data_IF_371666598514
#
_entry.id   IF_371666598514
#
_cell.length_a   1.000
_cell.length_b   1.000
_cell.length_c   1.000
_cell.angle_alpha   90.00
_cell.angle_beta   90.00
_cell.angle_gamma   90.00
#
_symmetry.space_group_name_H-M   'P 1'
#
loop_
_entity.id
_entity.type
_entity.pdbx_description
1 polymer ?
#
# COMPACT_ATOMS: atom_id res chain seq x y z
N UNK A 1 -20.73 -5.20 27.63
CA UNK A 1 -20.00 -4.38 26.51
C UNK A 1 -18.38 -5.26 26.56
N UNK A 2 -17.85 -5.37 25.38
CA UNK A 2 -16.41 -5.62 24.98
C UNK A 2 -15.90 -5.02 25.62
N UNK A 3 -14.46 -5.18 26.04
CA UNK A 3 -13.47 -4.23 26.00
C UNK A 3 -12.71 -3.55 24.82
N UNK A 4 -12.91 -2.42 24.89
CA UNK A 4 -12.07 -1.87 23.76
C UNK A 4 -10.70 -2.51 22.97
N UNK A 5 -10.24 -2.50 23.46
CA UNK A 5 -8.80 -3.21 23.87
C UNK A 5 -9.06 -4.67 23.08
N UNK A 6 -9.90 -5.27 23.08
CA UNK A 6 -9.84 -6.97 22.63
C UNK A 6 -10.71 -6.73 20.96
N UNK A 7 -11.49 -5.61 20.84
CA UNK A 7 -12.33 -4.97 19.41
C UNK A 7 -11.30 -5.57 18.57
N UNK A 8 -11.46 -5.60 16.85
CA UNK A 8 -10.63 -5.63 16.19
C UNK A 8 -11.03 -4.28 15.42
N UNK A 9 -10.21 -3.83 14.73
CA UNK A 9 -10.36 -2.55 13.59
C UNK A 9 -11.96 -1.98 13.10
N UNK A 10 -12.21 -3.34 12.58
CA UNK A 10 -13.51 -2.91 12.26
C UNK A 10 -14.73 -2.59 13.50
N UNK A 11 -14.71 -3.64 14.58
CA UNK A 11 -15.47 -3.48 15.46
C UNK A 11 -15.25 -2.13 16.49
N UNK A 12 -14.08 -1.41 16.03
CA UNK A 12 -13.77 -0.34 17.01
C UNK A 12 -14.63 0.25 16.01
N UNK A 13 -14.27 0.48 14.40
CA UNK A 13 -15.35 1.10 13.37
C UNK A 13 -16.62 1.03 13.82
N UNK A 14 -16.91 0.50 14.07
CA UNK A 14 -18.00 0.08 14.26
C UNK A 14 -18.50 0.60 15.10
N UNK A 15 -18.52 0.52 16.33
CA UNK A 15 -18.11 1.14 17.93
C UNK A 15 -18.55 2.81 17.92
N UNK A 16 -17.40 3.12 17.26
CA UNK A 16 -17.24 4.73 16.94
C UNK A 16 -18.71 5.19 16.14
N UNK A 17 -19.09 4.41 15.09
CA UNK A 17 -20.30 5.32 14.15
C UNK A 17 -21.87 4.63 14.97
N UNK A 18 -21.52 4.20 15.98
CA UNK A 18 -22.66 3.99 16.97
C UNK A 18 -22.66 5.15 18.17
N UNK A 19 -21.81 5.68 17.85
CA UNK A 19 -21.82 7.05 18.88
C UNK A 19 -20.27 6.66 19.99
N UNK A 20 -19.78 5.98 19.92
CA UNK A 20 -18.26 5.73 20.86
C UNK A 20 -17.23 6.36 20.60
N UNK A 21 -16.84 7.86 20.62
CA UNK A 21 -15.56 7.96 20.58
C UNK A 21 -14.25 7.46 20.86
N UNK A 22 -14.68 7.31 22.27
CA UNK A 22 -13.42 6.68 22.50
C UNK A 22 -12.52 5.41 21.73
N UNK A 23 -13.34 4.58 20.80
CA UNK A 23 -13.25 3.48 19.86
C UNK A 23 -12.41 4.19 19.06
N UNK A 24 -12.47 5.42 18.08
CA UNK A 24 -12.03 6.28 17.40
C UNK A 24 -10.36 6.41 17.80
N UNK A 25 -9.97 6.57 19.03
CA UNK A 25 -8.64 6.77 19.47
C UNK A 25 -7.69 5.55 19.70
N UNK A 26 -8.34 4.38 19.94
CA UNK A 26 -7.64 3.68 19.82
C UNK A 26 -7.13 3.01 18.35
N UNK A 27 -8.76 3.25 17.46
CA UNK A 27 -8.29 2.78 16.19
C UNK A 27 -7.29 3.43 15.23
N UNK A 28 -7.49 4.60 15.92
CA UNK A 28 -6.34 5.35 14.74
C UNK A 28 -4.99 5.19 15.26
N UNK A 29 -4.89 4.86 17.07
CA UNK A 29 -3.47 4.34 17.27
C UNK A 29 -2.75 3.36 16.48
N UNK A 30 -3.97 2.15 16.24
CA UNK A 30 -3.14 1.17 15.69
C UNK A 30 -3.13 1.19 14.09
N UNK A 31 -3.65 2.30 13.05
CA UNK A 31 -3.32 2.52 11.79
C UNK A 31 -2.48 3.98 11.48
N UNK A 32 -2.10 5.05 12.48
CA UNK A 32 -1.91 5.89 11.87
C UNK A 32 -0.15 6.10 11.83
N UNK A 33 0.53 4.61 12.27
CA UNK A 33 2.11 4.52 11.71
C UNK A 33 2.04 4.09 10.64
N UNK A 34 0.96 3.02 10.47
CA UNK A 34 1.59 1.94 9.04
C UNK A 34 1.01 2.84 7.93
N UNK A 35 -0.14 4.10 8.38
CA UNK A 35 -0.52 4.82 7.19
C UNK A 35 0.36 6.11 6.77
N UNK A 36 0.93 6.68 7.61
CA UNK A 36 1.71 7.77 7.24
C UNK A 36 3.04 7.29 6.45
N UNK A 37 3.30 6.09 7.09
CA UNK A 37 4.78 5.26 6.42
C UNK A 37 4.17 4.90 4.82
N UNK A 38 3.35 4.67 4.79
CA UNK A 38 2.36 4.59 3.11
C UNK A 38 2.45 5.77 2.25
N UNK A 39 2.08 6.97 2.99
CA UNK A 39 1.78 8.07 2.62
C UNK A 39 3.33 8.80 1.82
N UNK A 40 4.18 9.06 3.35
CA UNK A 40 5.59 9.23 2.91
C UNK A 40 6.34 8.46 1.86
N UNK A 41 6.06 7.34 1.75
CA UNK A 41 6.42 6.49 1.32
C UNK A 41 6.48 6.77 -0.45
N UNK A 42 5.34 6.74 -0.57
CA UNK A 42 4.42 6.88 -2.24
C UNK A 42 4.90 8.33 -2.24
N UNK A 43 4.94 9.55 -1.84
CA UNK A 43 5.16 11.08 -2.18
C UNK A 43 6.72 11.77 -1.89
N UNK A 44 7.12 10.84 -1.14
CA UNK A 44 8.52 10.97 -0.85
C UNK A 44 9.04 12.84 -0.59
N UNK A 45 8.27 13.31 0.28
CA UNK A 45 8.13 14.61 0.52
C UNK A 45 7.48 15.06 2.16
N UNK A 46 7.94 15.15 2.77
CA UNK A 46 7.49 15.07 4.73
C UNK A 46 6.46 15.76 4.64
N UNK A 47 6.26 17.21 4.21
CA UNK A 47 5.55 18.25 4.90
C UNK A 47 4.18 17.68 3.78
N UNK A 48 4.61 17.24 2.59
CA UNK A 48 3.47 16.87 1.72
C UNK A 48 2.94 15.70 2.17
N UNK A 49 3.54 14.92 2.64
CA UNK A 49 3.01 13.50 3.54
C UNK A 49 2.24 14.53 4.68
N UNK A 50 2.51 15.10 5.56
CA UNK A 50 1.75 15.33 6.54
C UNK A 50 0.44 16.08 6.16
N UNK A 51 0.43 16.61 5.18
CA UNK A 51 -0.96 17.45 4.65
C UNK A 51 -1.66 16.64 4.25
N UNK A 52 -1.20 15.50 3.26
CA UNK A 52 -2.45 13.93 2.67
C UNK A 52 -2.68 13.16 4.15
N UNK A 53 -1.84 13.36 5.06
CA UNK A 53 -1.74 11.98 6.00
C UNK A 53 -3.31 13.15 7.15
N UNK A 54 -3.37 14.36 7.27
CA UNK A 54 -4.38 15.18 7.61
C UNK A 54 -5.61 14.35 6.62
N UNK A 55 -5.66 15.68 5.45
CA UNK A 55 -6.93 15.27 5.09
C UNK A 55 -7.15 13.81 4.85
N UNK A 56 -6.64 12.62 4.95
CA UNK A 56 -6.62 11.81 5.08
C UNK A 56 -7.18 11.29 5.86
N UNK A 57 -7.09 11.82 7.19
CA UNK A 57 -7.88 11.37 8.37
C UNK A 57 -8.93 11.83 8.83
N UNK A 58 -9.25 13.36 8.36
CA UNK A 58 -10.39 14.45 8.05
C UNK A 58 -11.39 13.29 7.25
N UNK A 59 -11.02 13.02 6.09
CA UNK A 59 -11.78 11.90 5.48
C UNK A 59 -12.33 10.45 5.59
N UNK A 60 -11.39 10.19 6.87
CA UNK A 60 -11.61 8.96 7.04
C UNK A 60 -13.35 9.08 8.51
N UNK A 61 -12.63 10.16 9.23
CA UNK A 61 -14.03 10.30 10.28
C UNK A 61 -15.27 10.71 9.06
N UNK A 62 -14.98 12.00 8.38
CA UNK A 62 -16.32 12.04 7.81
C UNK A 62 -17.32 10.83 7.12
N UNK A 63 -16.15 9.89 6.19
CA UNK A 63 -16.80 8.66 5.65
C UNK A 63 -17.23 7.72 7.19
N UNK A 64 -16.97 7.54 8.40
CA UNK A 64 -17.75 6.61 9.30
C UNK A 64 -18.55 7.51 9.73
N UNK A 65 -18.79 8.75 9.73
CA UNK A 65 -19.90 9.38 10.47
C UNK A 65 -21.03 9.54 9.43
N UNK A 66 -20.85 9.70 8.36
CA UNK A 66 -21.60 9.48 7.14
C UNK A 66 -22.49 8.16 6.75
N UNK A 67 -21.57 7.02 7.64
CA UNK A 67 -22.28 5.62 7.61
C UNK A 67 -21.69 4.82 6.01
N UNK A 68 -20.57 5.52 5.89
CA UNK A 68 -20.24 5.17 4.55
C UNK A 68 -18.75 3.88 4.23
N UNK A 69 -19.04 3.65 5.65
CA UNK A 69 -17.54 2.29 6.37
C UNK A 69 -18.65 0.84 5.96
N UNK A 70 -18.44 0.18 5.47
CA UNK A 70 -18.99 -1.65 5.38
C UNK A 70 -17.98 -2.49 5.68
N UNK A 71 -17.73 -3.19 6.74
CA UNK A 71 -16.93 -4.08 7.14
C UNK A 71 -16.79 -5.19 5.67
N UNK A 72 -15.44 -5.09 4.85
CA UNK A 72 -15.71 -5.89 3.53
C UNK A 72 -14.23 -5.77 3.23
N UNK A 73 -13.59 -6.73 4.52
CA UNK A 73 -12.13 -6.91 4.63
C UNK A 73 -11.56 -6.04 5.16
N UNK A 74 -10.45 -5.72 5.91
CA UNK A 74 -9.41 -4.93 6.66
C UNK A 74 -10.04 -3.64 6.75
N UNK A 75 -10.39 -3.12 8.12
CA UNK A 75 -10.19 -1.63 8.03
C UNK A 75 -8.96 -0.79 7.54
N UNK A 76 -7.73 -1.57 7.87
CA UNK A 76 -6.47 -1.15 7.28
C UNK A 76 -6.48 -0.79 5.79
N UNK A 77 -7.36 -1.61 4.96
CA UNK A 77 -6.99 -1.94 3.58
C UNK A 77 -8.25 -0.77 3.25
N UNK A 78 -9.43 -0.60 4.07
CA UNK A 78 -9.42 0.98 3.63
C UNK A 78 -9.24 1.74 3.63
N UNK A 79 -8.64 2.23 4.53
CA UNK A 79 -8.17 3.27 4.76
C UNK A 79 -6.71 3.38 3.90
N UNK A 80 -6.00 2.51 3.37
CA UNK A 80 -5.22 2.66 2.96
C UNK A 80 -6.29 3.36 0.68
N UNK A 81 -6.91 2.66 0.96
CA UNK A 81 -7.81 3.23 -0.41
C UNK A 81 -8.14 4.88 -0.20
N UNK A 82 -8.32 5.58 0.66
CA UNK A 82 -8.74 6.49 1.07
C UNK A 82 -7.25 7.28 0.65
N UNK A 83 -6.49 6.96 1.28
CA UNK A 83 -5.27 7.58 0.92
C UNK A 83 -4.51 7.44 -0.36
N UNK A 84 -4.64 6.28 -0.73
CA UNK A 84 -4.68 6.31 -2.31
C UNK A 84 -4.83 7.20 -2.94
N UNK A 85 -6.58 7.56 -3.10
CA UNK A 85 -6.92 8.47 -4.00
C UNK A 85 -6.66 10.02 -3.51
N UNK A 86 -6.41 10.11 -2.53
CA UNK A 86 -6.11 11.68 -2.08
C UNK A 86 -4.47 11.98 -2.83
N UNK A 87 -3.94 11.00 -2.41
CA UNK A 87 -2.18 10.77 -3.55
C UNK A 87 -2.42 11.04 -4.72
N UNK A 88 -3.40 10.42 -5.32
CA UNK A 88 -3.34 10.25 -6.79
C UNK A 88 -4.37 11.66 -7.29
N UNK A 89 -5.13 11.94 -6.65
CA UNK A 89 -5.59 13.34 -6.83
C UNK A 89 -4.51 14.98 -6.70
N UNK A 90 -3.88 14.72 -5.05
CA UNK A 90 -2.12 15.72 -5.49
C UNK A 90 -1.88 15.59 -6.33
N UNK A 91 -1.26 14.30 -6.99
CA UNK A 91 -0.41 13.99 -8.46
C UNK A 91 -0.76 14.48 -9.68
N UNK A 92 -2.15 14.35 -9.49
CA UNK A 92 -3.45 15.15 -10.39
C UNK A 92 -3.15 16.39 -10.99
N UNK A 93 -3.21 17.27 -9.96
CA UNK A 93 -3.07 18.92 -8.93
C UNK A 93 -1.92 19.11 -10.05
N UNK A 94 -0.70 18.25 -9.53
CA UNK A 94 1.09 18.57 -10.27
C UNK A 94 0.80 18.88 -11.64
N UNK A 95 -0.02 17.93 -12.08
CA UNK A 95 0.09 17.40 -13.94
C UNK A 95 -0.48 18.49 -14.13
N UNK A 96 -1.50 19.29 -13.87
CA UNK A 96 -2.57 19.94 -14.34
C UNK A 96 -1.50 21.38 -14.28
N UNK A 97 -0.66 21.64 -13.71
CA UNK A 97 0.56 22.44 -14.21
C UNK A 97 1.45 22.58 -14.91
N UNK A 98 2.01 21.01 -15.27
CA UNK A 98 2.54 21.01 -16.03
C UNK A 98 1.99 19.75 -16.99
N UNK A 99 1.97 19.88 -18.35
CA UNK A 99 1.44 18.93 -19.53
C UNK A 99 2.64 17.96 -19.83
N UNK A 100 2.80 17.02 -18.93
CA UNK A 100 3.25 16.25 -19.01
C UNK A 100 2.07 14.92 -19.44
N UNK A 101 2.26 14.24 -20.66
CA UNK A 101 1.15 12.99 -20.85
C UNK A 101 1.33 11.97 -19.70
N UNK A 102 -0.42 12.30 -19.30
CA UNK A 102 -0.18 10.77 -18.80
C UNK A 102 0.31 9.40 -19.81
N UNK A 103 1.37 8.92 -18.87
CA UNK A 103 1.63 7.25 -19.86
C UNK A 103 0.64 6.55 -19.53
N UNK A 104 -0.10 6.61 -20.71
CA UNK A 104 -1.59 5.23 -20.92
C UNK A 104 -0.68 4.36 -20.75
N UNK A 105 -1.44 3.70 -20.09
CA UNK A 105 -1.71 1.95 -19.44
C UNK A 105 -0.39 1.49 -20.41
N UNK A 106 0.26 1.03 -19.37
CA UNK A 106 0.91 -0.56 -19.48
C UNK A 106 -0.17 -1.61 -20.26
N UNK A 107 -0.03 -1.66 -21.14
CA UNK A 107 -1.01 -2.63 -22.35
C UNK A 107 -0.70 -3.97 -21.61
N UNK A 108 -1.42 -4.68 -20.56
CA UNK A 108 -0.79 -5.64 -20.21
C UNK A 108 -1.31 -6.71 -20.40
N UNK A 109 -2.25 -6.73 -21.64
CA UNK A 109 -3.17 -7.63 -22.67
C UNK A 109 -1.82 -8.44 -22.96
N UNK A 110 -0.80 -8.77 -23.23
CA UNK A 110 -0.19 -9.94 -22.73
C UNK A 110 -0.14 -10.46 -21.89
N UNK A 111 -1.09 -11.43 -21.12
CA UNK A 111 -0.90 -12.20 -20.28
C UNK A 111 -0.47 -13.71 -20.92
N UNK A 112 0.94 -13.81 -21.51
CA UNK A 112 1.03 -15.01 -21.76
C UNK A 112 0.62 -16.14 -20.59
N UNK A 113 0.10 -16.95 -20.53
CA UNK A 113 0.10 -17.93 -19.36
C UNK A 113 1.68 -18.60 -19.69
N UNK A 114 2.27 -18.14 -19.29
CA UNK A 114 4.03 -19.21 -18.74
C UNK A 114 3.91 -19.41 -17.34
N UNK A 115 3.03 -20.63 -17.27
CA UNK A 115 2.92 -21.43 -15.93
C UNK A 115 4.28 -20.90 -14.71
N UNK A 116 4.43 -19.86 -13.76
CA UNK A 116 5.00 -19.29 -12.75
C UNK A 116 4.35 -19.65 -11.76
N UNK A 117 4.08 -21.09 -11.33
CA UNK A 117 3.48 -21.48 -10.23
C UNK A 117 4.43 -20.36 -8.94
N UNK A 118 3.38 -19.48 -8.57
CA UNK A 118 3.26 -18.42 -7.63
C UNK A 118 3.22 -19.62 -6.11
N UNK A 119 4.14 -20.15 -6.08
CA UNK A 119 4.13 -21.44 -5.17
C UNK A 119 4.84 -20.73 -3.87
N UNK A 120 4.71 -20.61 -2.73
CA UNK A 120 5.20 -20.31 -1.80
C UNK A 120 6.82 -19.81 -1.54
N UNK A 121 6.20 -18.46 -1.56
CA UNK A 121 7.43 -17.36 -1.04
C UNK A 121 7.61 -17.04 0.06
N UNK A 122 6.57 -17.70 1.01
CA UNK A 122 6.53 -17.58 2.62
C UNK A 122 8.26 -18.02 2.86
N UNK A 123 8.50 -17.27 3.95
CA UNK A 123 10.16 -17.54 4.51
C UNK A 123 11.25 -17.44 3.44
N UNK A 124 11.98 -16.21 3.40
CA UNK A 124 13.18 -15.70 2.79
C UNK A 124 13.98 -14.75 3.15
N UNK A 125 14.30 -13.91 4.11
CA UNK A 125 15.01 -12.40 4.17
C UNK A 125 15.59 -12.37 5.48
N UNK A 126 16.53 -12.75 6.39
CA UNK A 126 17.09 -12.26 7.53
C UNK A 126 18.58 -11.85 6.86
N UNK A 127 19.16 -10.64 6.61
CA UNK A 127 20.36 -9.83 6.85
C UNK A 127 20.06 -8.48 6.80
N UNK A 128 20.11 -7.79 7.79
CA UNK A 128 19.65 -6.35 8.30
C UNK A 128 20.37 -5.43 7.08
N UNK A 129 21.74 -5.80 6.75
CA UNK A 129 22.28 -5.53 5.62
C UNK A 129 21.52 -5.62 4.17
N UNK A 130 21.27 -6.96 3.62
CA UNK A 130 20.18 -7.11 2.31
C UNK A 130 19.25 -5.94 2.67
N UNK A 131 18.24 -6.18 3.98
CA UNK A 131 17.39 -5.14 3.73
C UNK A 131 17.07 -3.45 3.47
N UNK A 132 18.18 -3.16 4.27
CA UNK A 132 18.69 -1.69 3.47
C UNK A 132 18.88 -1.70 2.16
N UNK A 133 19.45 -2.72 1.62
CA UNK A 133 19.71 -2.81 0.28
C UNK A 133 18.79 -2.99 -0.76
N UNK A 134 17.87 -3.85 -0.52
CA UNK A 134 16.47 -3.99 -1.11
C UNK A 134 15.69 -2.78 -0.67
N UNK A 135 15.49 -2.16 -0.07
CA UNK A 135 14.91 -0.57 0.28
C UNK A 135 15.45 0.52 -0.72
N UNK A 136 16.94 0.46 -0.81
CA UNK A 136 17.62 1.09 -1.75
C UNK A 136 17.14 0.98 -3.06
N UNK A 137 17.14 -0.29 -3.42
CA UNK A 137 17.05 -1.09 -4.83
C UNK A 137 15.27 -0.56 -5.12
N UNK A 138 14.71 -0.87 -4.55
CA UNK A 138 12.79 -0.40 -4.56
C UNK A 138 12.95 0.83 -4.70
N UNK A 139 13.76 2.00 -4.60
CA UNK A 139 13.49 3.39 -5.42
C UNK A 139 13.70 3.49 -6.30
N UNK A 140 14.48 2.43 -6.83
CA UNK A 140 15.02 2.52 -8.55
C UNK A 140 13.41 1.67 -9.10
N UNK A 141 12.52 1.10 -8.58
CA UNK A 141 11.84 0.56 -9.36
C UNK A 141 10.44 1.37 -9.85
N UNK A 142 10.04 1.20 -11.00
CA UNK A 142 8.86 2.17 -11.47
C UNK A 142 7.79 2.25 -10.57
N UNK A 143 7.16 3.52 -10.05
CA UNK A 143 6.22 3.80 -8.96
C UNK A 143 5.08 2.64 -8.43
N UNK A 144 4.45 1.88 -9.63
CA UNK A 144 3.85 1.34 -9.37
C UNK A 144 4.03 0.00 -9.21
N UNK A 145 5.24 -0.37 -9.31
CA UNK A 145 6.01 -1.19 -9.04
C UNK A 145 6.11 -1.24 -7.54
N UNK A 146 6.88 -0.64 -7.41
CA UNK A 146 7.31 -0.60 -5.93
C UNK A 146 6.29 -0.10 -4.80
N UNK A 147 5.27 0.51 -5.46
CA UNK A 147 4.00 0.30 -4.74
C UNK A 147 3.21 -0.56 -3.76
N UNK A 148 3.21 -1.77 -5.09
CA UNK A 148 2.33 -3.02 -4.95
C UNK A 148 3.93 -3.89 -3.82
N UNK A 149 4.48 -3.70 -4.10
CA UNK A 149 6.12 -4.93 -2.99
C UNK A 149 6.20 -4.03 -1.98
N UNK A 150 5.75 -2.62 -1.42
CA UNK A 150 5.51 -1.76 0.08
C UNK A 150 4.20 -2.07 0.25
N UNK A 151 2.99 -1.74 -0.33
CA UNK A 151 1.84 -3.03 0.23
C UNK A 151 1.58 -4.17 0.51
N UNK A 152 2.62 -5.00 -0.21
CA UNK A 152 2.11 -6.24 0.14
C UNK A 152 3.18 -6.67 1.39
N UNK A 153 4.53 -6.29 1.61
CA UNK A 153 5.14 -6.38 2.68
C UNK A 153 5.25 -5.84 3.84
N UNK A 154 4.84 -4.24 3.56
CA UNK A 154 4.97 -3.78 4.71
C UNK A 154 3.89 -3.40 5.05
N UNK A 155 2.85 -3.62 4.39
CA UNK A 155 1.46 -3.36 4.90
C UNK A 155 0.37 -4.30 4.93
N UNK A 156 1.39 -5.80 4.71
CA UNK A 156 0.32 -7.12 4.74
C UNK A 156 -0.75 -7.14 3.90
N UNK A 157 -1.00 -6.27 2.68
CA UNK A 157 -2.03 -6.48 1.88
C UNK A 157 -1.88 -7.64 0.94
N UNK A 158 -3.01 -8.10 1.27
CA UNK A 158 -3.52 -9.52 0.07
C UNK A 158 -3.75 -8.70 -1.58
N UNK A 159 -2.99 -9.08 -2.83
CA UNK A 159 -2.91 -8.82 -3.98
C UNK A 159 -4.48 -8.30 -4.18
N UNK A 160 -5.78 -9.24 -3.54
CA UNK A 160 -7.28 -8.83 -3.53
C UNK A 160 -7.41 -7.19 -3.09
N UNK A 161 -7.04 -6.74 -1.87
CA UNK A 161 -6.71 -5.82 -1.45
C UNK A 161 -5.85 -4.61 -2.03
N UNK A 162 -5.05 -5.04 -2.45
CA UNK A 162 -4.09 -3.93 -3.01
C UNK A 162 -4.74 -3.42 -4.61
N UNK A 163 -5.50 -4.62 -5.27
CA UNK A 163 -6.36 -4.16 -6.38
C UNK A 163 -7.31 -3.45 -6.28
N UNK A 164 -8.02 -3.22 -5.19
CA UNK A 164 -8.98 -2.82 -4.11
C UNK A 164 -8.75 -1.50 -3.91
N UNK A 165 -7.55 -0.97 -2.95
CA UNK A 165 -6.45 -0.06 -2.97
C UNK A 165 -6.21 0.61 -3.96
N UNK A 166 -5.91 0.33 -5.02
CA UNK A 166 -5.63 0.89 -6.30
C UNK A 166 -6.26 0.97 -7.59
N UNK A 167 -7.06 0.95 -7.19
CA UNK A 167 -7.80 0.71 -8.39
C UNK A 167 -7.98 -0.23 -9.88
N UNK A 168 -7.26 -1.12 -9.66
CA UNK A 168 -6.89 -1.68 -10.72
C UNK A 168 -7.32 -3.51 -10.46
N UNK A 169 -7.52 -4.22 -12.07
CA UNK A 169 -7.61 -5.43 -11.94
C UNK A 169 -6.28 -6.51 -10.75
N UNK A 170 -6.83 -7.54 -10.21
CA UNK A 170 -6.11 -8.31 -9.38
C UNK A 170 -5.28 -8.70 -10.02
N UNK A 171 -4.79 -9.23 -11.39
CA UNK A 171 -4.03 -9.59 -12.48
C UNK A 171 -3.19 -8.32 -12.57
N UNK A 172 -3.23 -7.19 -12.53
CA UNK A 172 -2.50 -5.92 -12.51
C UNK A 172 -1.82 -5.71 -11.84
N UNK A 173 -2.60 -6.27 -10.27
CA UNK A 173 -1.93 -6.36 -8.79
C UNK A 173 -0.26 -6.93 -8.75
N UNK A 174 -0.77 -8.32 -9.70
CA UNK A 174 0.09 -10.00 -9.69
C UNK A 174 0.89 -9.73 -10.80
N UNK A 175 0.69 -9.06 -11.81
CA UNK A 175 1.69 -8.37 -12.70
C UNK A 175 3.07 -7.47 -12.53
N UNK A 176 2.23 -6.07 -11.64
CA UNK A 176 2.69 -5.35 -10.82
C UNK A 176 3.72 -5.99 -10.11
N UNK A 177 3.75 -7.00 -9.29
CA UNK A 177 4.39 -7.55 -8.58
C UNK A 177 5.73 -8.45 -9.42
N UNK A 178 5.60 -9.42 -10.44
CA UNK A 178 6.57 -10.12 -11.20
C UNK A 178 7.23 -9.00 -11.29
N UNK A 179 7.01 -8.18 -12.22
CA UNK A 179 7.99 -7.45 -12.78
C UNK A 179 8.82 -6.29 -11.63
N UNK A 180 8.32 -6.42 -10.33
CA UNK A 180 9.12 -5.67 -9.41
C UNK A 180 10.06 -6.58 -8.82
N UNK A 181 9.56 -8.01 -8.67
CA UNK A 181 10.68 -8.72 -8.49
C UNK A 181 11.63 -9.21 -9.17
N UNK A 182 11.06 -8.94 -10.67
CA UNK A 182 12.13 -9.34 -11.99
C UNK A 182 13.27 -8.10 -12.00
N UNK A 183 12.94 -7.27 -11.92
CA UNK A 183 13.69 -5.84 -11.96
C UNK A 183 14.78 -5.85 -10.60
N UNK A 184 14.21 -6.03 -9.28
CA UNK A 184 15.08 -6.29 -8.61
C UNK A 184 15.90 -6.93 -8.46
N UNK A 185 15.78 -8.50 -8.78
CA UNK A 185 16.44 -9.65 -9.09
C UNK A 185 17.52 -9.22 -10.30
N UNK A 186 17.27 -8.37 -10.91
CA UNK A 186 18.18 -7.65 -12.41
C UNK A 186 19.36 -6.75 -11.48
N UNK A 187 18.39 -5.99 -10.94
CA UNK A 187 19.35 -4.20 -9.75
C UNK A 187 20.51 -5.57 -8.91
N UNK A 188 19.91 -6.14 -8.04
CA UNK A 188 20.86 -6.96 -7.32
C UNK A 188 22.06 -8.07 -8.21
N UNK A 189 21.61 -8.76 -9.52
CA UNK A 189 23.10 -9.18 -9.76
C UNK A 189 23.99 -7.87 -10.55
N UNK A 190 23.15 -6.80 -11.20
CA UNK A 190 23.90 -6.01 -11.75
C UNK A 190 24.87 -4.97 -10.85
N UNK A 191 24.44 -5.21 -9.07
CA UNK A 191 25.21 -4.12 -7.93
C UNK A 191 26.11 -5.23 -7.64
N UNK A 192 26.27 -6.85 -7.53
CA UNK A 192 26.88 -7.82 -7.22
C UNK A 192 26.32 -7.84 -5.66
N UNK A 193 25.19 -7.56 -5.32
CA UNK A 193 24.76 -7.74 -4.17
C UNK A 193 24.22 -9.20 -4.04
N UNK A 194 25.20 -9.84 -2.78
CA UNK A 194 24.91 -11.64 -2.45
C UNK A 194 23.77 -11.74 -1.94
N UNK A 195 23.16 -11.95 -2.49
CA UNK A 195 21.50 -12.39 -1.97
C UNK A 195 22.07 -14.08 -1.54
N UNK A 196 22.40 -14.25 -0.38
CA UNK A 196 22.65 -15.74 -0.13
C UNK A 196 21.20 -16.32 -0.25
N UNK A 197 21.11 -17.11 -1.38
CA UNK A 197 19.81 -18.37 -1.51
C UNK A 197 20.40 -19.31 -1.07
N UNK A 198 20.06 -19.87 0.26
CA UNK A 198 20.26 -21.36 0.30
C UNK A 198 19.11 -22.40 -0.32
N UNK A 199 19.88 -22.96 -1.09
CA UNK A 199 19.07 -23.75 -1.91
C UNK A 199 18.03 -25.16 -1.10
#
# INVERSE_FOLDING_TARGET
MKNLNEMTDEELALSYINGNNRAFDLLLSHNQSKLFSYILFVVRNRDVADDIFQETFVKIITKLQEGRYKPSGKFSAWIMRIAHNIIMDWYRAQKSGKVVETTKENDLSNIGSADIQIGNIENQFVNMQTLADIKKLMQHLPPSQREVVFMRFYQEMSFKEIAKATGVSINTSLGRMRYAILNLRKMVRDNGVLLQLAY
#
